data_IF_540064057220
#
_entry.id   IF_540064057220
#
_cell.length_a   1.000
_cell.length_b   1.000
_cell.length_c   1.000
_cell.angle_alpha   90.00
_cell.angle_beta   90.00
_cell.angle_gamma   90.00
#
_symmetry.space_group_name_H-M   'P 1'
#
loop_
_entity.id
_entity.type
_entity.pdbx_description
1 polymer ?
#
# COMPACT_ATOMS: atom_id res chain seq x y z
N UNK A 1 13.04 -4.63 3.02
CA UNK A 1 11.98 -3.61 2.27
C UNK A 1 10.38 -3.98 2.43
N UNK A 2 10.08 -2.71 3.13
CA UNK A 2 8.65 -2.76 3.47
C UNK A 2 7.63 -1.94 2.90
N UNK A 3 6.41 -2.43 2.01
CA UNK A 3 5.86 -1.69 1.45
C UNK A 3 4.31 -1.49 1.78
N UNK A 4 3.78 0.38 2.23
CA UNK A 4 2.51 0.62 2.68
C UNK A 4 1.92 -0.07 1.95
N UNK A 5 0.62 -1.03 2.16
CA UNK A 5 -0.48 -0.79 1.47
C UNK A 5 -1.32 0.44 1.53
N UNK A 6 -2.42 0.71 1.13
CA UNK A 6 -3.23 1.89 0.46
C UNK A 6 -3.91 2.58 1.80
N UNK A 7 -4.40 1.46 2.79
CA UNK A 7 -4.80 1.92 4.27
C UNK A 7 -3.98 2.76 5.20
N UNK A 8 -2.41 1.86 5.16
CA UNK A 8 -1.66 2.24 6.09
C UNK A 8 -1.28 3.78 5.96
N UNK A 9 -1.14 4.43 4.66
CA UNK A 9 -1.00 5.31 4.15
C UNK A 9 -2.40 6.61 4.32
N UNK A 10 -3.32 5.93 4.38
CA UNK A 10 -4.52 6.72 4.60
C UNK A 10 -4.57 6.90 5.93
N UNK A 11 -4.37 6.19 7.00
CA UNK A 11 -4.28 6.39 8.10
C UNK A 11 -3.42 7.31 8.85
N UNK A 12 -2.18 8.11 8.08
CA UNK A 12 -1.51 9.04 8.15
C UNK A 12 -2.39 10.37 7.94
N UNK A 13 -3.29 10.54 7.35
CA UNK A 13 -4.50 11.50 6.66
C UNK A 13 -5.80 11.55 7.17
N UNK A 14 -5.91 10.63 8.42
CA UNK A 14 -7.04 11.08 9.61
C UNK A 14 -6.92 12.02 10.30
N UNK A 15 -7.91 12.97 10.47
CA UNK A 15 -7.85 13.58 11.39
C UNK A 15 -7.21 13.14 13.20
N UNK A 16 -7.93 11.94 13.46
CA UNK A 16 -6.86 11.36 14.52
C UNK A 16 -6.42 10.20 13.92
N UNK A 17 -5.16 10.01 13.90
CA UNK A 17 -4.80 8.69 13.15
C UNK A 17 -4.39 8.03 14.42
N UNK A 18 -4.40 6.25 14.45
CA UNK A 18 -4.49 5.54 15.16
C UNK A 18 -2.46 5.72 15.68
N UNK A 19 -2.94 5.61 16.89
CA UNK A 19 -1.00 6.43 17.64
C UNK A 19 -0.04 5.09 17.11
N UNK A 20 -0.92 3.66 17.50
CA UNK A 20 -0.03 2.67 17.50
C UNK A 20 0.74 2.20 16.21
N UNK A 21 -0.19 2.66 14.78
CA UNK A 21 0.49 3.25 13.40
C UNK A 21 1.24 3.91 13.02
N UNK A 22 1.23 5.19 13.90
CA UNK A 22 2.33 6.04 13.87
C UNK A 22 3.48 5.32 14.82
N UNK A 23 3.12 5.25 15.94
CA UNK A 23 4.78 4.60 16.46
C UNK A 23 5.47 3.81 15.39
N UNK A 24 4.45 2.87 14.93
CA UNK A 24 4.99 1.84 14.15
C UNK A 24 5.95 2.15 12.92
N UNK A 25 5.29 3.10 12.58
CA UNK A 25 6.06 3.99 10.69
C UNK A 25 7.38 4.49 11.58
N UNK A 26 7.17 5.14 12.97
CA UNK A 26 7.98 5.96 13.53
C UNK A 26 9.40 5.11 13.64
N UNK A 27 9.23 4.00 13.68
CA UNK A 27 10.01 2.88 14.58
C UNK A 27 10.72 2.16 13.69
N UNK A 28 10.86 2.50 12.11
CA UNK A 28 10.87 1.88 10.97
C UNK A 28 12.10 2.02 10.89
N UNK A 29 13.30 0.73 10.60
CA UNK A 29 14.48 1.34 10.00
C UNK A 29 15.27 0.59 8.96
N UNK A 30 13.55 -0.19 8.03
CA UNK A 30 14.16 -0.81 6.65
C UNK A 30 13.56 0.17 6.13
N UNK A 31 14.17 0.08 4.52
CA UNK A 31 13.87 0.84 3.86
C UNK A 31 12.31 0.67 3.53
N UNK A 32 11.45 2.04 3.57
CA UNK A 32 10.14 1.69 3.11
C UNK A 32 9.67 2.52 1.64
N UNK A 33 8.41 2.00 1.01
CA UNK A 33 8.03 1.98 -0.25
C UNK A 33 6.65 1.79 -0.43
N UNK A 34 6.24 2.70 -1.60
CA UNK A 34 4.77 2.18 -1.61
C UNK A 34 4.91 2.10 -3.45
N UNK A 35 3.88 1.56 -3.83
CA UNK A 35 3.59 1.58 -5.28
C UNK A 35 2.93 1.90 -5.48
N UNK A 36 2.68 2.19 -7.51
CA UNK A 36 1.92 2.98 -7.59
C UNK A 36 0.14 2.87 -7.86
N UNK A 37 0.09 1.80 -7.60
CA UNK A 37 -1.40 1.43 -7.48
C UNK A 37 -1.92 2.13 -6.16
N UNK A 38 -0.79 2.02 -5.26
CA UNK A 38 -1.14 2.72 -3.96
C UNK A 38 -1.43 4.51 -4.25
N UNK A 39 -0.52 4.96 -4.80
CA UNK A 39 -0.90 6.18 -5.22
C UNK A 39 -1.69 6.55 -5.97
N UNK A 40 -2.17 5.21 -7.11
CA UNK A 40 -3.69 5.54 -7.90
C UNK A 40 -4.72 5.88 -6.96
N UNK A 41 -4.85 5.04 -6.14
CA UNK A 41 -6.06 4.74 -4.97
C UNK A 41 -6.02 5.65 -4.03
N UNK A 42 -4.99 6.53 -3.92
CA UNK A 42 -4.95 7.59 -2.83
C UNK A 42 -5.42 8.93 -3.92
N UNK A 43 -5.29 9.11 -5.12
CA UNK A 43 -5.38 10.13 -5.91
C UNK A 43 -7.00 10.08 -6.65
N UNK A 44 -7.31 9.22 -6.65
CA UNK A 44 -8.54 8.97 -6.78
C UNK A 44 -9.58 9.34 -5.94
N UNK A 45 -9.27 8.73 -4.79
CA UNK A 45 -9.93 9.06 -3.80
C UNK A 45 -9.99 10.95 -2.97
N UNK A 46 -9.06 11.37 -3.30
CA UNK A 46 -8.71 12.51 -3.57
C UNK A 46 -10.19 13.43 -4.51
N UNK A 47 -9.90 12.48 -5.78
CA UNK A 47 -10.74 13.57 -6.88
C UNK A 47 -12.42 13.55 -6.52
N UNK A 48 -12.79 12.29 -5.66
CA UNK A 48 -14.43 11.85 -5.33
C UNK A 48 -14.88 12.89 -4.37
N UNK A 49 -13.82 13.82 -3.80
CA UNK A 49 -14.22 14.74 -2.32
C UNK A 49 -14.60 15.74 -3.31
N UNK A 50 -15.53 16.49 -2.26
CA UNK A 50 -16.26 17.73 -2.92
C UNK A 50 -15.20 19.02 -3.30
N UNK A 51 -15.95 19.70 -4.27
CA UNK A 51 -14.18 20.92 -4.24
C UNK A 51 -14.58 22.25 -3.41
N UNK A 52 -13.08 22.58 -2.47
CA UNK A 52 -13.44 23.31 -1.45
C UNK A 52 -12.26 22.82 -0.50
N UNK A 53 -11.59 24.00 0.60
CA UNK A 53 -10.36 23.73 0.98
C UNK A 53 -10.22 22.16 1.49
N UNK A 54 -10.94 21.42 2.19
CA UNK A 54 -11.15 20.33 2.76
C UNK A 54 -9.90 19.19 1.36
N UNK A 55 -10.65 19.33 0.45
CA UNK A 55 -10.11 18.81 -0.62
C UNK A 55 -8.74 19.08 -1.16
N UNK A 56 -8.54 20.43 -1.00
CA UNK A 56 -7.62 21.30 -1.66
C UNK A 56 -6.19 20.98 -0.92
N UNK A 57 -6.72 20.86 0.97
CA UNK A 57 -5.63 20.37 1.65
C UNK A 57 -5.67 19.31 1.89
N UNK A 58 -6.12 18.36 1.45
CA UNK A 58 -5.76 16.90 1.55
C UNK A 58 -4.73 16.44 0.36
N UNK A 59 -5.15 17.33 -0.92
CA UNK A 59 -4.38 16.75 -2.11
C UNK A 59 -2.67 17.24 -1.59
N UNK A 60 -2.98 18.50 -1.36
CA UNK A 60 -1.73 19.03 -0.72
C UNK A 60 -0.93 18.17 0.36
N UNK A 61 -1.13 17.86 1.16
CA UNK A 61 -0.83 16.87 2.08
C UNK A 61 -0.22 15.84 1.31
N UNK A 62 -1.11 14.84 0.67
CA UNK A 62 -0.49 13.78 -0.17
C UNK A 62 0.38 14.08 -1.22
N UNK A 63 0.39 14.97 -2.09
CA UNK A 63 1.87 15.51 -2.72
C UNK A 63 2.94 15.48 -1.64
N UNK A 64 2.84 16.32 -0.69
CA UNK A 64 3.73 17.16 0.25
C UNK A 64 4.57 15.36 0.55
N UNK A 65 3.42 14.05 1.48
CA UNK A 65 3.75 12.96 1.63
C UNK A 65 4.44 12.00 0.72
N UNK A 66 4.09 12.09 -0.88
CA UNK A 66 4.35 11.42 -1.59
C UNK A 66 5.49 11.29 -2.43
N UNK A 67 5.90 12.90 -2.46
CA UNK A 67 7.40 13.40 -3.07
C UNK A 67 8.77 12.71 -2.72
N UNK A 68 8.97 12.50 -1.43
CA UNK A 68 10.14 12.16 -0.89
C UNK A 68 9.96 10.15 -1.75
N UNK A 69 8.99 9.35 -1.86
CA UNK A 69 8.90 8.23 -2.81
C UNK A 69 9.46 8.51 -4.16
N UNK A 70 8.29 9.51 -4.91
CA UNK A 70 9.34 10.02 -6.16
C UNK A 70 10.49 10.04 -6.77
N UNK A 71 11.14 10.76 -5.49
CA UNK A 71 13.09 11.35 -6.04
C UNK A 71 13.42 10.35 -5.80
N UNK A 72 13.04 9.01 -5.38
CA UNK A 72 13.87 8.07 -4.63
C UNK A 72 13.38 6.88 -5.34
N UNK A 73 14.16 5.22 -4.80
CA UNK A 73 13.47 4.23 -6.00
C UNK A 73 12.49 3.44 -5.03
N UNK A 74 12.04 4.53 -4.48
CA UNK A 74 11.12 3.96 -3.03
C UNK A 74 9.05 3.60 -3.76
N UNK A 75 8.78 4.67 -5.22
CA UNK A 75 7.89 4.27 -5.81
C UNK A 75 7.75 3.38 -6.72
N UNK A 76 7.50 2.05 -6.48
CA UNK A 76 7.42 1.05 -7.36
C UNK A 76 6.22 0.55 -7.91
N UNK A 77 6.64 0.41 -9.47
CA UNK A 77 5.83 0.19 -10.67
C UNK A 77 4.99 -1.17 -10.40
N UNK A 78 3.79 -1.53 -11.44
CA UNK A 78 3.72 -2.61 -11.86
C UNK A 78 4.26 -2.82 -13.11
N UNK A 79 5.47 -3.44 -13.54
CA UNK A 79 5.55 -3.87 -14.71
C UNK A 79 5.82 -4.79 -15.13
N UNK A 80 6.56 -5.49 -16.14
CA UNK A 80 6.65 -6.62 -16.70
C UNK A 80 6.66 -8.16 -16.20
N UNK A 81 7.66 -7.63 -14.75
CA UNK A 81 7.79 -8.70 -14.12
C UNK A 81 6.59 -8.58 -13.20
N UNK A 82 6.24 -7.46 -12.77
CA UNK A 82 5.12 -7.80 -11.56
C UNK A 82 3.75 -8.55 -12.15
N UNK A 83 3.11 -8.21 -13.52
CA UNK A 83 2.36 -8.56 -14.50
C UNK A 83 2.53 -9.92 -14.21
N UNK A 84 3.51 -10.83 -14.27
CA UNK A 84 4.47 -12.30 -14.53
C UNK A 84 3.91 -12.54 -13.25
N UNK A 85 4.15 -12.13 -12.18
CA UNK A 85 3.62 -12.28 -10.43
C UNK A 85 2.34 -12.08 -10.54
N UNK A 86 1.50 -10.94 -10.77
CA UNK A 86 0.45 -11.51 -10.71
C UNK A 86 -0.31 -12.46 -11.34
N UNK A 87 0.17 -13.07 -12.23
CA UNK A 87 -0.49 -14.42 -12.74
C UNK A 87 -0.68 -15.14 -11.67
N UNK A 88 0.79 -15.63 -11.08
CA UNK A 88 1.03 -16.49 -10.20
C UNK A 88 0.32 -15.95 -8.82
N UNK A 89 -0.01 -14.95 -8.35
CA UNK A 89 -1.06 -14.18 -7.34
C UNK A 89 -2.27 -15.08 -7.27
N UNK A 90 -3.24 -14.31 -8.72
CA UNK A 90 -4.56 -15.25 -9.08
C UNK A 90 -4.70 -16.40 -8.98
N UNK A 91 -4.21 -17.30 -9.46
CA UNK A 91 -3.92 -18.41 -10.22
C UNK A 91 -4.04 -19.54 -8.18
N UNK A 92 -2.90 -19.45 -7.18
CA UNK A 92 -3.00 -19.82 -6.48
C UNK A 92 -4.03 -19.48 -4.93
N UNK A 93 -4.51 -17.94 -5.67
CA UNK A 93 -5.88 -17.52 -4.04
C UNK A 93 -7.04 -18.12 -5.34
N UNK A 94 -6.97 -18.61 -6.38
CA UNK A 94 -8.44 -18.89 -7.33
C UNK A 94 -8.61 -20.66 -6.75
N UNK A 95 -7.36 -20.75 -7.03
CA UNK A 95 -6.74 -23.06 -6.33
C UNK A 95 -7.10 -22.88 -4.94
N UNK A 96 -7.35 -21.63 -3.92
CA UNK A 96 -7.56 -21.78 -2.67
C UNK A 96 -9.15 -21.81 -2.70
N UNK A 97 -9.54 -20.72 -3.57
CA UNK A 97 -11.20 -20.32 -3.73
C UNK A 97 -10.97 -19.17 -2.50
N UNK A 98 -10.39 -18.21 -2.93
CA UNK A 98 -10.08 -17.07 -1.79
C UNK A 98 -10.00 -15.80 -3.28
N UNK A 99 -11.26 -15.41 -3.21
CA UNK A 99 -11.16 -14.00 -4.13
C UNK A 99 -10.37 -12.56 -3.74
N UNK A 100 -9.92 -11.87 -4.17
CA UNK A 100 -8.91 -11.20 -3.95
C UNK A 100 -9.16 -10.25 -5.02
N UNK A 101 -9.32 -8.73 -5.00
CA UNK A 101 -9.37 -7.07 -5.64
C UNK A 101 -8.63 -7.46 -6.38
N UNK A 102 -8.27 -6.80 -7.55
CA UNK A 102 -7.40 -6.27 -8.58
C UNK A 102 -6.41 -5.54 -8.11
N UNK A 103 -6.52 -4.56 -7.38
CA UNK A 103 -5.34 -3.49 -6.86
C UNK A 103 -4.70 -4.51 -5.76
N UNK A 104 -5.02 -5.30 -4.73
CA UNK A 104 -4.39 -5.95 -3.69
C UNK A 104 -3.49 -7.24 -4.37
N UNK A 105 -4.13 -7.78 -5.98
CA UNK A 105 -3.12 -9.06 -6.41
C UNK A 105 -1.98 -8.19 -6.78
N UNK A 106 -2.29 -6.91 -7.52
CA UNK A 106 -1.20 -6.48 -8.13
C UNK A 106 -0.42 -5.43 -6.91
N UNK A 107 -0.69 -4.93 -6.13
CA UNK A 107 0.42 -4.80 -4.81
C UNK A 107 1.11 -5.71 -4.16
N UNK A 108 0.30 -7.00 -4.38
CA UNK A 108 1.06 -8.29 -3.67
C UNK A 108 2.12 -8.87 -4.68
N UNK A 109 1.93 -8.94 -6.22
CA UNK A 109 2.48 -9.06 -7.10
C UNK A 109 4.39 -8.17 -7.13
N UNK A 110 3.68 -7.10 -6.74
CA UNK A 110 4.83 -6.36 -6.37
C UNK A 110 5.70 -6.44 -5.55
N UNK A 111 5.13 -6.54 -4.34
CA UNK A 111 6.05 -6.47 -2.84
C UNK A 111 6.36 -8.39 -3.59
N UNK A 112 6.21 -9.27 -4.16
CA UNK A 112 6.98 -10.56 -4.47
C UNK A 112 8.19 -10.52 -5.61
N UNK A 113 7.65 -9.60 -6.50
CA UNK A 113 9.02 -9.18 -7.33
C UNK A 113 9.97 -8.38 -6.52
N UNK A 114 10.18 -7.62 -5.48
CA UNK A 114 11.15 -6.75 -4.78
C UNK A 114 11.19 -7.95 -3.02
N UNK A 115 10.69 -8.98 -3.21
CA UNK A 115 10.73 -9.79 -1.60
C UNK A 115 10.42 -9.01 -0.34
N UNK A 116 9.72 -7.65 -0.95
CA UNK A 116 9.25 -7.43 0.35
C UNK A 116 8.46 -7.47 1.23
N UNK A 117 8.23 -6.86 2.72
CA UNK A 117 7.14 -7.29 3.30
C UNK A 117 6.22 -6.41 2.79
N UNK A 118 4.60 -6.51 3.12
CA UNK A 118 3.61 -5.87 3.31
C UNK A 118 2.84 -5.94 4.38
N UNK A 119 2.88 -4.42 4.28
CA UNK A 119 2.26 -3.65 5.65
C UNK A 119 1.10 -3.33 5.46
N UNK A 120 -0.43 -3.78 6.25
CA UNK A 120 -1.21 -4.04 5.54
C UNK A 120 -2.71 -4.16 6.60
N UNK A 121 -3.47 -3.57 6.93
CA UNK A 121 -4.38 -3.58 7.81
C UNK A 121 -5.68 -5.41 7.15
N UNK A 122 -5.78 -5.41 5.96
CA UNK A 122 -6.37 -6.21 5.53
C UNK A 122 -5.36 -7.52 4.83
N UNK A 123 -5.02 -7.90 6.39
CA UNK A 123 -4.34 -9.57 6.30
C UNK A 123 -4.88 -10.71 5.67
N UNK A 124 -6.25 -10.75 5.49
CA UNK A 124 -7.04 -11.68 4.42
C UNK A 124 -7.00 -11.71 3.53
N UNK A 125 -6.76 -10.36 2.53
CA UNK A 125 -6.71 -10.24 1.40
C UNK A 125 -5.21 -10.52 0.83
N UNK A 126 -4.60 -10.29 1.94
CA UNK A 126 -3.27 -11.17 1.21
C UNK A 126 -2.60 -12.23 1.50
N UNK A 127 -3.65 -12.43 2.15
CA UNK A 127 -3.09 -14.42 3.10
C UNK A 127 -2.75 -15.37 1.68
N UNK A 128 -1.74 -15.96 1.58
CA UNK A 128 -1.55 -17.08 0.36
C UNK A 128 -1.46 -16.46 -0.68
N UNK A 129 -0.74 -14.93 -0.44
CA UNK A 129 0.50 -14.89 -1.79
C UNK A 129 1.54 -14.95 -1.81
N UNK A 130 2.00 -15.34 -0.85
CA UNK A 130 3.56 -15.66 -0.63
C UNK A 130 4.20 -14.46 -0.28
N UNK A 131 3.29 -13.52 0.00
CA UNK A 131 4.29 -12.13 0.93
C UNK A 131 3.87 -12.66 2.22
N UNK A 132 4.59 -11.74 2.75
CA UNK A 132 5.07 -11.81 4.26
C UNK A 132 4.78 -10.45 4.29
N UNK A 133 3.23 -10.40 5.53
CA UNK A 133 2.64 -9.50 5.84
C UNK A 133 2.79 -9.42 7.53
N UNK A 134 2.61 -7.32 7.82
CA UNK A 134 2.46 -6.70 8.97
C UNK A 134 1.43 -6.40 9.10
N UNK A 135 1.10 -6.49 9.80
CA UNK A 135 -0.39 -5.78 10.86
C UNK A 135 0.36 -4.67 11.38
N UNK A 136 0.08 -3.16 11.01
CA UNK A 136 0.28 -2.40 11.99
C UNK A 136 -0.58 -1.62 13.24
N UNK A 137 -1.20 -2.21 13.14
CA UNK A 137 -3.02 -2.11 14.27
C UNK A 137 -2.64 -3.18 15.05
N UNK A 138 -1.95 -4.29 14.76
CA UNK A 138 -1.99 -5.00 15.80
C UNK A 138 -0.61 -5.35 15.87
N UNK A 139 0.31 -4.76 15.98
CA UNK A 139 2.08 -4.84 16.86
C UNK A 139 1.41 -3.48 18.22
N UNK A 140 2.61 -4.57 19.12
CA UNK A 140 2.38 -3.68 20.21
C UNK A 140 3.92 -2.81 20.96
#
# INVERSE_FOLDING_TARGET
MIVLDTNVISEIFRSRPEPRVIAWLESLTDDVAITTITLAELLAGVRRLPDGQRKAALQAAIEGAIRPYRDTRSLLSFDEVAAAEYAEVLAVREDAGLPISMADAQIAAICRVHQAVCATRNTKDFAQTGVEIVDPWAVS
#
